data_IF_701995225210
#
_entry.id   IF_701995225210
#
_cell.length_a   1.000
_cell.length_b   1.000
_cell.length_c   1.000
_cell.angle_alpha   90.00
_cell.angle_beta   90.00
_cell.angle_gamma   90.00
#
_symmetry.space_group_name_H-M   'P 1'
#
loop_
_entity.id
_entity.type
_entity.pdbx_description
1 polymer ?
#
# COMPACT_ATOMS: atom_id res chain seq x y z
N UNK A 1 10.06 5.75 48.83
CA UNK A 1 10.73 7.19 49.04
C UNK A 1 10.74 7.67 47.30
N UNK A 2 10.18 8.40 47.43
CA UNK A 2 9.58 9.71 46.15
C UNK A 2 10.29 10.77 46.18
N UNK A 3 10.89 11.28 44.79
CA UNK A 3 11.47 11.89 44.41
C UNK A 3 11.28 12.58 43.54
N UNK A 4 10.36 13.83 43.98
CA UNK A 4 9.73 15.05 43.07
C UNK A 4 10.89 16.07 42.94
N UNK A 5 11.33 16.35 41.03
CA UNK A 5 11.82 17.40 40.73
C UNK A 5 11.26 18.45 40.22
N UNK A 6 10.98 19.20 40.56
CA UNK A 6 10.53 20.95 39.86
C UNK A 6 11.00 21.38 38.96
N UNK A 7 10.24 21.59 37.97
CA UNK A 7 10.96 22.33 36.94
C UNK A 7 10.41 24.25 36.60
N UNK A 8 11.49 24.86 36.99
CA UNK A 8 11.04 25.94 36.84
C UNK A 8 9.90 26.53 35.59
N UNK A 9 9.30 27.50 35.86
CA UNK A 9 9.09 28.17 34.62
C UNK A 9 9.75 29.56 33.63
N UNK A 10 9.41 29.24 32.90
CA UNK A 10 9.87 30.56 32.05
C UNK A 10 9.13 31.66 31.14
N UNK A 11 8.89 33.00 31.51
CA UNK A 11 7.96 33.62 31.36
C UNK A 11 8.15 33.65 29.48
N UNK A 12 7.46 33.67 28.75
CA UNK A 12 7.00 33.87 27.19
C UNK A 12 6.26 35.27 27.46
N UNK A 13 7.20 36.00 26.80
CA UNK A 13 6.92 37.52 26.53
C UNK A 13 5.65 37.45 25.12
N UNK A 14 4.97 38.33 25.44
CA UNK A 14 3.61 38.49 24.05
C UNK A 14 4.12 39.32 23.17
N UNK A 15 4.62 39.53 22.17
CA UNK A 15 4.61 40.60 20.85
C UNK A 15 3.65 40.35 20.56
N UNK A 16 2.43 41.56 20.78
CA UNK A 16 1.80 42.37 19.60
C UNK A 16 2.05 42.68 18.39
N UNK A 17 1.69 42.39 17.32
CA UNK A 17 1.70 42.47 15.74
C UNK A 17 0.17 43.32 15.34
N UNK A 18 0.53 44.30 14.88
CA UNK A 18 -0.95 45.61 14.61
C UNK A 18 -0.61 45.13 12.89
N UNK A 19 -1.83 44.61 12.80
CA UNK A 19 -2.56 43.91 11.50
C UNK A 19 -3.15 45.09 11.30
N UNK A 20 -2.49 45.62 9.86
CA UNK A 20 -3.83 46.96 9.40
C UNK A 20 -4.49 46.06 8.03
N UNK A 21 -6.01 46.20 7.90
CA UNK A 21 -6.61 45.95 6.38
C UNK A 21 -6.21 46.50 5.70
N UNK A 22 -6.06 45.21 4.45
CA UNK A 22 -6.15 45.95 3.03
C UNK A 22 -6.86 45.77 2.16
N UNK A 23 -7.69 46.90 1.93
CA UNK A 23 -8.73 47.03 0.87
C UNK A 23 -8.92 45.52 -0.25
N UNK A 24 -9.94 44.86 0.00
CA UNK A 24 -9.84 44.08 -1.48
C UNK A 24 -10.40 44.95 -2.58
N UNK A 25 -9.52 44.51 -3.74
CA UNK A 25 -10.00 44.46 -5.61
C UNK A 25 -9.98 43.36 -5.60
N UNK A 26 -11.40 42.85 -6.38
CA UNK A 26 -12.07 42.13 -7.30
C UNK A 26 -11.31 42.06 -8.74
N UNK A 27 -10.11 41.38 -9.13
CA UNK A 27 -10.53 41.13 -10.27
C UNK A 27 -9.84 40.11 -10.64
N UNK A 28 -10.83 39.23 -12.15
CA UNK A 28 -10.97 38.05 -12.28
C UNK A 28 -10.02 37.86 -12.98
N UNK A 29 -9.25 38.06 -13.54
CA UNK A 29 -8.06 37.63 -14.40
C UNK A 29 -7.95 36.18 -14.93
N UNK A 30 -8.10 35.98 -15.88
CA UNK A 30 -7.97 34.87 -16.46
C UNK A 30 -6.43 33.76 -16.12
N UNK A 31 -6.84 32.61 -15.52
CA UNK A 31 -5.11 32.28 -15.39
C UNK A 31 -4.80 32.08 -16.99
N UNK A 32 -2.96 31.83 -16.46
CA UNK A 32 -2.35 31.60 -17.63
C UNK A 32 -2.60 30.07 -18.08
N UNK A 33 -2.78 29.80 -19.37
CA UNK A 33 -2.77 29.20 -20.29
C UNK A 33 -1.67 28.01 -19.63
N UNK A 34 -2.07 27.31 -19.33
CA UNK A 34 -0.70 26.36 -18.67
C UNK A 34 0.58 26.33 -20.48
N UNK A 35 1.64 26.45 -19.88
CA UNK A 35 2.59 26.14 -20.92
C UNK A 35 2.86 24.51 -20.73
N UNK A 36 3.13 23.91 -22.11
CA UNK A 36 3.09 22.54 -22.46
C UNK A 36 4.10 22.01 -21.41
N UNK A 37 3.66 21.12 -20.67
CA UNK A 37 4.52 20.62 -19.33
C UNK A 37 5.79 19.95 -20.69
N UNK A 38 6.96 20.58 -20.88
CA UNK A 38 8.38 19.78 -21.19
C UNK A 38 8.35 18.08 -20.56
N UNK A 39 8.26 17.47 -22.11
CA UNK A 39 8.27 15.91 -21.90
C UNK A 39 10.21 16.08 -20.57
N UNK A 40 9.63 15.33 -19.71
CA UNK A 40 11.18 14.82 -18.69
C UNK A 40 11.76 14.24 -19.92
N UNK A 41 13.03 15.05 -20.10
CA UNK A 41 14.01 14.46 -20.79
C UNK A 41 15.07 13.29 -19.68
N UNK A 42 15.29 12.35 -20.63
CA UNK A 42 15.70 11.43 -19.49
C UNK A 42 17.27 11.20 -20.67
N UNK A 43 18.17 10.58 -19.80
CA UNK A 43 19.47 10.20 -20.71
C UNK A 43 19.64 8.48 -20.27
N UNK A 44 19.26 8.03 -18.96
CA UNK A 44 19.10 6.95 -18.50
C UNK A 44 18.13 6.16 -17.92
N UNK A 45 17.51 4.87 -17.49
CA UNK A 45 16.02 4.12 -17.55
C UNK A 45 16.17 4.68 -15.82
N UNK A 46 16.94 4.87 -15.20
CA UNK A 46 16.51 5.52 -13.82
C UNK A 46 15.98 7.14 -13.83
N UNK A 47 15.92 7.70 -15.23
CA UNK A 47 15.15 8.65 -14.88
C UNK A 47 13.79 8.19 -15.67
N UNK A 48 13.66 7.40 -15.79
CA UNK A 48 12.08 6.49 -16.25
C UNK A 48 11.56 5.90 -15.32
N UNK A 49 12.12 5.86 -14.22
CA UNK A 49 11.33 5.15 -12.77
C UNK A 49 11.62 3.68 -12.88
N UNK A 50 13.15 3.64 -13.58
CA UNK A 50 13.30 1.86 -14.20
C UNK A 50 11.81 1.78 -14.44
N UNK A 51 10.62 1.88 -14.83
CA UNK A 51 9.31 1.58 -15.47
C UNK A 51 9.40 1.95 -16.76
N UNK A 52 10.65 1.98 -17.31
CA UNK A 52 10.30 2.26 -18.97
C UNK A 52 12.04 2.51 -18.89
N UNK A 53 12.01 2.61 -20.60
CA UNK A 53 13.53 2.83 -20.93
C UNK A 53 13.64 4.23 -21.54
N UNK A 54 14.86 4.56 -21.67
CA UNK A 54 15.37 5.91 -22.19
C UNK A 54 15.65 5.92 -23.41
N UNK A 55 14.88 6.24 -24.53
CA UNK A 55 14.46 6.20 -26.43
C UNK A 55 14.43 7.82 -26.61
N UNK A 56 15.88 8.02 -26.69
CA UNK A 56 15.76 9.13 -28.19
C UNK A 56 15.69 10.61 -27.26
N UNK A 57 15.92 10.46 -25.62
CA UNK A 57 15.56 11.48 -24.72
C UNK A 57 14.56 11.34 -23.87
N UNK A 58 12.97 10.78 -24.51
CA UNK A 58 12.42 10.25 -24.12
C UNK A 58 11.81 8.95 -23.18
N UNK A 59 11.37 9.04 -22.21
CA UNK A 59 10.83 7.60 -21.63
C UNK A 59 9.61 7.02 -22.03
N UNK A 60 10.17 5.64 -22.93
CA UNK A 60 9.33 4.92 -23.34
C UNK A 60 8.97 3.75 -22.09
N UNK A 61 7.56 3.85 -21.67
CA UNK A 61 7.19 3.49 -20.41
C UNK A 61 6.45 1.75 -20.89
N UNK A 62 6.68 1.21 -19.41
CA UNK A 62 6.44 -0.47 -19.56
C UNK A 62 4.82 -0.22 -19.18
N UNK A 63 4.20 -1.02 -19.91
CA UNK A 63 2.37 -1.60 -18.98
C UNK A 63 2.50 -1.30 -17.97
N UNK A 64 2.04 -1.31 -16.76
CA UNK A 64 0.67 -0.17 -16.92
C UNK A 64 1.21 1.37 -16.69
N UNK A 65 2.45 1.74 -16.54
CA UNK A 65 3.04 2.60 -16.29
C UNK A 65 2.58 4.20 -17.51
N UNK A 66 2.92 5.16 -17.00
CA UNK A 66 2.32 5.86 -17.65
C UNK A 66 3.40 7.04 -17.30
N UNK A 67 3.18 8.68 -17.85
CA UNK A 67 3.33 9.69 -17.48
C UNK A 67 4.65 10.53 -18.21
N UNK A 68 5.29 11.45 -17.84
CA UNK A 68 6.57 11.78 -18.24
C UNK A 68 8.06 11.10 -17.80
N UNK A 69 7.91 10.40 -17.03
CA UNK A 69 9.02 9.60 -16.42
C UNK A 69 8.32 8.26 -15.77
N UNK A 70 7.22 7.74 -16.70
CA UNK A 70 6.58 6.19 -15.96
C UNK A 70 6.94 6.05 -14.16
N UNK A 71 5.87 7.13 -13.96
CA UNK A 71 5.61 7.19 -12.62
C UNK A 71 4.42 6.72 -11.83
N UNK A 72 3.27 6.93 -12.86
CA UNK A 72 2.19 6.94 -12.57
C UNK A 72 1.54 5.27 -13.26
N UNK A 73 0.51 4.95 -12.22
CA UNK A 73 -0.24 3.43 -12.81
C UNK A 73 -1.51 4.08 -13.90
N UNK A 74 -1.51 3.41 -15.15
CA UNK A 74 -2.58 3.38 -16.11
C UNK A 74 -3.71 2.95 -15.27
N UNK A 75 -5.07 3.31 -15.19
CA UNK A 75 -6.17 2.61 -15.04
C UNK A 75 -7.06 1.65 -16.33
N UNK A 76 -7.63 0.85 -16.23
CA UNK A 76 -8.74 0.12 -17.10
C UNK A 76 -10.15 0.14 -16.24
N UNK A 77 -10.76 0.40 -16.62
CA UNK A 77 -12.24 0.02 -16.20
C UNK A 77 -12.09 -1.49 -15.53
N UNK A 78 -12.48 -0.58 -14.38
CA UNK A 78 -12.59 -2.18 -13.04
C UNK A 78 -13.69 -3.01 -13.22
N UNK A 79 -13.95 -4.26 -13.00
CA UNK A 79 -14.81 -5.01 -13.02
C UNK A 79 -16.18 -4.15 -11.64
N UNK A 80 -17.13 -3.94 -11.51
CA UNK A 80 -17.72 -3.67 -10.22
C UNK A 80 -17.87 -4.61 -9.05
N UNK A 81 -17.75 -5.76 -9.15
CA UNK A 81 -17.07 -6.70 -8.06
C UNK A 81 -15.59 -6.45 -7.59
N UNK A 82 -14.88 -5.91 -8.56
CA UNK A 82 -14.03 -5.07 -7.63
C UNK A 82 -13.66 -3.95 -6.54
N UNK A 83 -14.90 -3.55 -6.45
CA UNK A 83 -14.89 -2.05 -5.69
C UNK A 83 -14.86 -2.79 -4.26
N UNK A 84 -15.89 -4.25 -3.87
CA UNK A 84 -15.64 -4.59 -2.43
C UNK A 84 -15.13 -5.97 -2.57
N UNK A 85 -13.97 -6.88 -2.43
CA UNK A 85 -13.59 -7.98 -2.37
C UNK A 85 -14.08 -8.94 -1.26
N UNK A 86 -15.18 -8.19 -0.78
CA UNK A 86 -15.89 -9.15 0.89
C UNK A 86 -17.02 -7.92 0.83
N UNK A 87 -18.22 -9.19 0.93
CA UNK A 87 -19.38 -8.72 1.01
C UNK A 87 -19.70 -7.35 1.33
N UNK A 88 -20.18 -6.07 1.14
CA UNK A 88 -20.55 -4.94 1.33
C UNK A 88 -21.66 -5.36 2.37
N UNK A 89 -22.78 -6.11 2.22
CA UNK A 89 -23.66 -6.55 3.16
C UNK A 89 -23.17 -7.03 4.65
N UNK A 90 -21.91 -7.58 4.79
CA UNK A 90 -21.66 -7.82 5.85
C UNK A 90 -21.38 -6.73 6.72
N UNK A 91 -21.56 -6.64 7.78
CA UNK A 91 -21.27 -5.36 8.73
C UNK A 91 -19.95 -5.55 8.84
N UNK A 92 -19.22 -6.55 8.89
CA UNK A 92 -17.61 -6.77 9.41
C UNK A 92 -16.36 -5.96 8.11
N UNK A 93 -15.88 -5.11 9.10
CA UNK A 93 -14.81 -4.41 8.57
C UNK A 93 -13.91 -5.72 7.92
N UNK A 94 -12.94 -5.44 6.70
CA UNK A 94 -11.56 -5.91 5.95
C UNK A 94 -10.93 -4.40 6.21
N UNK A 95 -9.27 -5.13 5.94
CA UNK A 95 -8.37 -4.21 5.72
C UNK A 95 -7.06 -4.69 5.32
N UNK A 96 -7.23 -4.57 3.53
CA UNK A 96 -6.71 -5.48 2.72
C UNK A 96 -6.43 -6.92 2.85
N UNK A 97 -5.79 -7.42 2.04
CA UNK A 97 -5.97 -9.06 1.97
C UNK A 97 -4.31 -9.74 1.33
N UNK A 98 -4.44 -10.43 0.83
CA UNK A 98 -3.22 -11.15 -0.06
C UNK A 98 -4.07 -12.43 -0.89
N UNK A 99 -3.61 -11.82 -2.43
CA UNK A 99 -3.96 -12.32 -3.59
C UNK A 99 -3.38 -13.89 -4.13
N UNK A 100 -3.64 -14.93 -4.10
CA UNK A 100 -2.40 -15.87 -4.56
C UNK A 100 -3.42 -16.41 -5.92
N UNK A 101 -3.06 -16.50 -6.90
CA UNK A 101 -3.13 -17.65 -7.61
C UNK A 101 -2.60 -19.12 -7.43
N UNK A 102 -3.87 -19.79 -7.80
CA UNK A 102 -3.44 -21.11 -6.99
C UNK A 102 -3.01 -22.26 -8.58
N UNK A 103 -2.69 -23.27 -8.01
CA UNK A 103 -2.69 -24.75 -9.09
C UNK A 103 -3.85 -24.93 -9.68
N UNK A 104 -4.90 -24.93 -9.38
CA UNK A 104 -6.29 -25.09 -9.34
C UNK A 104 -7.06 -24.36 -10.54
N UNK A 105 -6.00 -23.05 -10.69
CA UNK A 105 -6.77 -21.83 -11.66
C UNK A 105 -7.26 -20.79 -10.46
N UNK A 106 -7.75 -21.10 -9.30
CA UNK A 106 -8.65 -19.96 -8.80
C UNK A 106 -7.42 -19.15 -8.07
N UNK A 107 -8.29 -17.85 -7.89
CA UNK A 107 -7.56 -16.58 -6.88
C UNK A 107 -8.14 -16.72 -5.51
N UNK A 108 -7.02 -17.22 -4.75
CA UNK A 108 -7.22 -17.36 -3.12
C UNK A 108 -6.94 -15.92 -2.80
N UNK A 109 -7.97 -15.06 -1.76
CA UNK A 109 -7.93 -14.00 -1.22
C UNK A 109 -7.70 -14.02 0.26
N UNK A 110 -6.88 -14.50 1.22
CA UNK A 110 -6.58 -14.46 2.31
C UNK A 110 -7.26 -12.66 3.24
N UNK A 111 -8.60 -12.93 3.94
CA UNK A 111 -8.77 -11.40 3.91
C UNK A 111 -8.59 -11.41 5.29
N UNK A 112 -8.52 -10.30 6.31
CA UNK A 112 -8.17 -9.97 8.16
C UNK A 112 -10.09 -9.50 7.86
N UNK A 113 -10.79 -10.21 8.86
CA UNK A 113 -11.90 -9.58 9.06
C UNK A 113 -11.88 -9.21 11.06
N UNK A 114 -12.32 -7.94 10.55
CA UNK A 114 -12.64 -7.24 11.93
C UNK A 114 -13.94 -7.07 12.33
N UNK A 115 -14.21 -6.98 13.85
CA UNK A 115 -15.56 -6.47 14.33
C UNK A 115 -16.50 -5.25 13.49
N UNK A 116 -17.65 -5.45 13.74
CA UNK A 116 -18.06 -4.37 13.17
C UNK A 116 -17.94 -3.09 14.03
N UNK A 117 -17.40 -1.44 13.23
CA UNK A 117 -16.88 -1.04 13.98
C UNK A 117 -15.80 -0.99 14.24
N UNK A 118 -14.90 -1.89 13.87
CA UNK A 118 -13.34 -1.63 14.47
C UNK A 118 -12.15 -1.81 12.71
N UNK A 119 -11.29 -1.43 12.67
CA UNK A 119 -10.08 -1.78 11.95
C UNK A 119 -8.77 -2.44 12.86
N UNK A 120 -8.95 -2.65 14.34
CA UNK A 120 -7.81 -3.14 15.31
C UNK A 120 -8.55 -4.02 16.25
N UNK A 121 -7.47 -4.54 16.60
CA UNK A 121 -7.88 -5.49 17.89
C UNK A 121 -7.47 -6.90 17.43
N UNK A 122 -8.17 -7.81 17.89
CA UNK A 122 -8.49 -9.20 17.60
C UNK A 122 -9.07 -9.34 15.75
N UNK A 123 -8.73 -9.95 15.09
CA UNK A 123 -9.09 -10.26 13.79
C UNK A 123 -9.06 -11.65 13.28
N UNK A 124 -9.51 -12.35 12.37
CA UNK A 124 -9.86 -13.73 11.84
C UNK A 124 -9.56 -13.67 10.46
N UNK A 125 -9.24 -14.65 10.23
CA UNK A 125 -8.64 -14.61 8.98
C UNK A 125 -9.19 -15.58 8.29
N UNK A 126 -10.08 -14.17 7.25
CA UNK A 126 -10.86 -15.19 6.26
C UNK A 126 -10.48 -15.83 4.61
N UNK A 127 -10.44 -16.97 3.82
CA UNK A 127 -9.92 -18.03 3.07
C UNK A 127 -11.48 -17.61 2.01
N UNK A 128 -10.96 -16.72 0.45
CA UNK A 128 -12.12 -16.75 -0.30
C UNK A 128 -11.74 -17.53 -1.59
N UNK A 129 -12.14 -17.87 -2.57
CA UNK A 129 -11.78 -18.14 -3.52
C UNK A 129 -12.95 -17.67 -4.82
N UNK A 130 -11.61 -17.31 -5.85
CA UNK A 130 -12.83 -17.13 -7.20
C UNK A 130 -12.04 -17.42 -8.46
N UNK A 131 -13.09 -17.23 -9.54
CA UNK A 131 -12.44 -16.96 -11.36
C UNK A 131 -11.35 -16.53 -11.79
N UNK A 132 -12.07 -15.04 -11.08
CA UNK A 132 -11.79 -13.86 -11.77
C UNK A 132 -10.21 -13.24 -10.17
N UNK A 133 -9.54 -12.76 -10.65
CA UNK A 133 -8.92 -11.95 -9.74
C UNK A 133 -9.76 -10.46 -8.89
N UNK A 134 -10.65 -10.19 -9.61
CA UNK A 134 -11.54 -9.29 -9.00
C UNK A 134 -12.57 -9.70 -8.28
N UNK A 135 -13.08 -10.84 -8.27
CA UNK A 135 -14.11 -11.73 -7.47
C UNK A 135 -14.82 -12.14 -8.86
N UNK A 136 -16.61 -12.12 -8.31
CA UNK A 136 -16.66 -12.26 -6.79
C UNK A 136 -16.18 -13.41 -5.77
N UNK A 137 -15.56 -13.12 -4.55
CA UNK A 137 -15.04 -14.14 -3.98
C UNK A 137 -16.38 -15.11 -3.21
N UNK A 138 -16.21 -16.40 -3.18
CA UNK A 138 -16.70 -17.18 -2.55
C UNK A 138 -16.33 -17.29 -1.15
N UNK A 139 -16.51 -17.38 0.34
CA UNK A 139 -16.26 -17.06 1.18
C UNK A 139 -16.30 -18.56 1.81
N UNK A 140 -15.28 -18.95 3.18
CA UNK A 140 -15.78 -20.13 3.88
C UNK A 140 -15.51 -21.19 3.28
N UNK A 141 -15.82 -21.42 1.76
CA UNK A 141 -15.68 -22.78 1.03
C UNK A 141 -14.54 -24.20 1.77
N UNK A 142 -13.99 -23.36 2.21
CA UNK A 142 -12.48 -24.13 2.42
C UNK A 142 -12.22 -24.23 4.37
N UNK A 143 -12.80 -24.19 4.98
CA UNK A 143 -12.36 -24.11 6.63
C UNK A 143 -10.85 -24.54 6.46
N UNK A 144 -10.53 -23.58 7.66
CA UNK A 144 -8.89 -24.06 8.70
C UNK A 144 -7.83 -23.18 7.97
N UNK A 145 -7.97 -21.90 8.21
CA UNK A 145 -7.12 -20.93 8.42
C UNK A 145 -7.60 -20.39 9.79
N UNK A 146 -7.73 -21.17 10.65
CA UNK A 146 -7.87 -20.51 12.36
C UNK A 146 -7.23 -19.97 12.30
N UNK A 147 -6.32 -19.03 12.23
CA UNK A 147 -5.26 -18.04 12.89
C UNK A 147 -5.86 -17.60 14.12
N UNK A 148 -5.89 -17.94 15.29
CA UNK A 148 -6.51 -17.72 16.00
C UNK A 148 -5.76 -16.91 17.29
N UNK A 149 -5.78 -15.44 17.27
CA UNK A 149 -5.18 -15.18 18.93
C UNK A 149 -3.74 -14.33 18.46
N UNK A 150 -3.63 -13.58 17.49
CA UNK A 150 -2.34 -12.29 17.12
C UNK A 150 -3.43 -11.10 17.26
N UNK A 151 -2.88 -9.75 17.60
CA UNK A 151 -3.36 -9.02 17.63
C UNK A 151 -3.25 -8.31 16.18
N UNK A 152 -4.03 -7.24 15.43
CA UNK A 152 -4.15 -6.60 14.29
C UNK A 152 -3.28 -7.02 13.33
N UNK A 153 -3.80 -8.25 12.23
CA UNK A 153 -3.94 -8.84 11.46
C UNK A 153 -3.45 -7.64 9.68
N UNK A 154 -3.22 -6.89 9.89
CA UNK A 154 -3.44 -5.81 9.21
C UNK A 154 -2.36 -5.91 7.97
N UNK A 155 -2.99 -5.77 6.99
CA UNK A 155 -2.51 -6.00 5.54
C UNK A 155 -1.62 -7.33 5.61
N UNK A 156 -1.75 -8.72 5.20
CA UNK A 156 -1.40 -9.51 4.74
C UNK A 156 -0.74 -9.64 3.56
N UNK A 157 0.47 -10.12 3.85
CA UNK A 157 1.61 -9.98 2.46
C UNK A 157 1.48 -11.68 2.30
N UNK A 158 1.80 -12.20 0.87
CA UNK A 158 1.92 -13.35 0.25
C UNK A 158 3.30 -13.53 -0.05
N UNK A 159 4.27 -14.63 0.05
CA UNK A 159 4.93 -15.16 -1.12
C UNK A 159 4.77 -16.36 -1.26
N UNK A 160 4.75 -16.56 -2.37
CA UNK A 160 5.26 -18.30 -3.09
C UNK A 160 6.28 -18.83 -3.53
N UNK A 161 7.22 -19.39 -2.91
CA UNK A 161 8.58 -20.13 -3.04
C UNK A 161 8.70 -21.30 -3.64
N UNK A 162 9.61 -22.31 -4.10
CA UNK A 162 10.13 -22.97 -4.64
C UNK A 162 11.41 -23.25 -3.03
N UNK A 163 10.52 -24.59 -1.94
CA UNK A 163 11.90 -24.65 -1.04
C UNK A 163 13.31 -25.56 -1.73
N UNK A 164 14.35 -24.89 -1.70
CA UNK A 164 15.38 -25.48 -2.39
C UNK A 164 15.94 -26.93 -1.78
N UNK A 165 15.27 -26.92 -0.04
CA UNK A 165 15.71 -28.41 0.31
C UNK A 165 14.60 -29.38 -0.03
N UNK A 166 13.38 -29.29 -0.42
CA UNK A 166 12.41 -30.51 -0.49
C UNK A 166 12.34 -29.59 -2.26
N UNK A 167 12.20 -29.65 -2.74
CA UNK A 167 12.02 -29.11 -4.19
C UNK A 167 10.60 -28.78 -4.31
N UNK A 168 9.34 -28.72 -3.38
CA UNK A 168 8.54 -28.59 -3.14
C UNK A 168 7.76 -27.11 -3.22
N UNK A 169 6.62 -26.55 -3.51
CA UNK A 169 6.21 -25.43 -3.50
C UNK A 169 5.63 -25.01 -2.40
N UNK A 170 5.92 -23.97 -1.80
CA UNK A 170 5.27 -23.44 -0.07
C UNK A 170 4.70 -22.07 -0.46
N UNK A 171 3.46 -21.95 0.33
CA UNK A 171 2.87 -20.88 0.09
C UNK A 171 3.05 -20.07 1.80
N UNK A 172 3.35 -18.50 1.96
CA UNK A 172 3.45 -17.80 3.00
C UNK A 172 2.18 -17.20 2.58
N UNK A 173 2.16 -16.90 4.42
CA UNK A 173 1.30 -15.34 5.05
C UNK A 173 1.99 -14.36 6.07
N UNK A 174 1.96 -13.46 5.58
CA UNK A 174 3.15 -12.45 6.37
C UNK A 174 2.11 -11.66 6.60
N UNK A 175 2.26 -11.42 8.45
CA UNK A 175 0.79 -11.27 9.39
C UNK A 175 1.84 -10.05 10.33
N UNK A 176 0.96 -8.96 10.90
CA UNK A 176 1.85 -8.06 11.77
C UNK A 176 2.13 -9.60 13.12
N UNK A 177 3.49 -9.53 12.90
CA UNK A 177 4.46 -10.40 14.07
C UNK A 177 4.14 -12.21 13.76
N UNK A 178 4.09 -12.68 12.92
CA UNK A 178 4.13 -13.84 12.05
C UNK A 178 4.77 -13.87 10.33
N UNK A 179 5.15 -15.08 10.49
CA UNK A 179 5.02 -15.78 9.21
C UNK A 179 4.16 -17.04 9.58
N UNK A 180 3.38 -17.38 8.53
CA UNK A 180 2.59 -18.81 8.48
C UNK A 180 3.21 -19.77 6.80
N UNK A 181 3.15 -20.50 7.43
CA UNK A 181 3.96 -21.58 6.05
C UNK A 181 2.64 -22.70 5.64
N UNK A 182 2.83 -23.10 4.62
CA UNK A 182 1.86 -24.11 4.20
C UNK A 182 2.13 -24.75 2.66
N UNK A 183 1.60 -25.99 2.42
CA UNK A 183 2.34 -27.02 1.24
C UNK A 183 1.00 -26.76 0.56
N UNK A 184 0.06 -25.72 0.59
CA UNK A 184 -1.13 -25.85 -0.23
C UNK A 184 -1.70 -24.42 0.87
N UNK A 185 -2.57 -24.04 -0.39
CA UNK A 185 -3.58 -22.87 -0.13
C UNK A 185 -4.97 -23.36 0.73
N UNK A 186 -5.14 -24.72 0.98
CA UNK A 186 -6.20 -24.75 1.28
C UNK A 186 -5.85 -25.08 3.15
N UNK A 187 -4.59 -24.81 2.95
CA UNK A 187 -3.77 -24.84 4.82
C UNK A 187 -3.21 -26.49 5.04
N UNK A 188 -3.04 -26.68 6.27
CA UNK A 188 -3.23 -26.28 7.62
C UNK A 188 -1.97 -25.20 7.13
N UNK A 189 -2.20 -23.50 7.46
CA UNK A 189 -0.78 -22.81 7.68
C UNK A 189 -0.21 -22.83 9.16
N UNK A 190 0.46 -23.40 9.08
CA UNK A 190 1.62 -23.28 10.03
C UNK A 190 2.20 -22.04 10.42
N UNK A 191 2.32 -21.44 11.75
CA UNK A 191 3.10 -20.36 12.05
C UNK A 191 4.61 -21.23 12.40
N UNK A 192 5.38 -20.15 11.75
CA UNK A 192 7.12 -20.49 12.01
C UNK A 192 7.61 -19.90 13.41
N UNK A 193 7.67 -21.08 14.11
CA UNK A 193 7.53 -20.62 15.84
C UNK A 193 9.52 -20.16 15.64
N UNK A 194 9.64 -18.95 16.79
CA UNK A 194 11.15 -18.48 16.91
C UNK A 194 11.07 -17.57 15.94
N UNK A 195 11.16 -17.46 14.11
CA UNK A 195 11.34 -16.52 13.50
C UNK A 195 10.35 -15.37 13.90
N UNK A 196 11.41 -14.36 14.17
CA UNK A 196 10.95 -13.16 14.22
C UNK A 196 11.77 -12.22 12.78
N UNK A 197 10.56 -11.37 11.74
CA UNK A 197 11.71 -10.22 11.66
C UNK A 197 11.20 -9.02 11.85
N UNK A 198 12.05 -8.43 11.30
CA UNK A 198 12.47 -6.78 12.05
C UNK A 198 10.96 -5.88 11.35
N UNK A 199 10.38 -5.63 12.31
CA UNK A 199 9.20 -4.74 11.95
C UNK A 199 7.51 -5.41 12.04
N UNK A 200 6.67 -3.88 12.17
CA UNK A 200 5.52 -4.33 11.58
C UNK A 200 5.19 -4.40 9.89
N UNK A 201 4.21 -4.60 9.35
CA UNK A 201 3.81 -4.33 8.13
C UNK A 201 5.18 -4.44 6.88
N UNK A 202 5.52 -6.12 6.65
CA UNK A 202 6.69 -6.19 5.69
C UNK A 202 6.09 -6.22 4.31
N UNK A 203 7.09 -6.19 3.47
CA UNK A 203 7.05 -5.76 2.30
C UNK A 203 7.99 -7.45 1.88
N UNK A 204 7.61 -8.47 1.94
CA UNK A 204 8.51 -9.76 1.93
C UNK A 204 8.64 -9.92 -0.02
N UNK A 205 10.04 -10.50 -0.37
CA UNK A 205 9.51 -10.64 -1.48
C UNK A 205 10.91 -11.90 -1.60
N UNK A 206 11.00 -13.19 -2.23
CA UNK A 206 11.57 -14.17 -2.52
C UNK A 206 12.45 -13.96 -4.25
N UNK A 207 13.85 -13.90 -3.68
CA UNK A 207 14.23 -13.51 -4.99
C UNK A 207 15.73 -14.40 -5.28
N UNK A 208 16.40 -14.90 -6.08
CA UNK A 208 17.74 -15.40 -6.66
C UNK A 208 17.63 -15.84 -4.99
N UNK A 209 16.65 -17.10 -4.56
CA UNK A 209 17.16 -17.95 -3.35
C UNK A 209 17.94 -17.57 -2.00
N UNK A 210 16.78 -16.12 -1.79
CA UNK A 210 16.75 -15.37 -0.60
C UNK A 210 15.24 -14.80 -0.07
N UNK A 211 14.79 -14.85 0.94
CA UNK A 211 14.18 -13.82 0.98
C UNK A 211 14.61 -12.35 1.04
N UNK A 212 13.76 -11.47 1.03
CA UNK A 212 13.83 -10.17 1.09
C UNK A 212 12.86 -9.69 2.18
N UNK A 213 12.86 -8.45 3.04
CA UNK A 213 12.05 -7.73 3.24
C UNK A 213 11.81 -6.32 4.21
N UNK A 214 11.23 -5.52 3.31
CA UNK A 214 11.64 -4.20 3.16
C UNK A 214 10.63 -3.86 4.89
N UNK A 215 11.48 -2.86 5.53
CA UNK A 215 10.73 -2.54 6.98
C UNK A 215 11.28 -0.83 7.05
N UNK A 216 10.17 -0.22 6.95
CA UNK A 216 10.97 1.40 7.15
C UNK A 216 11.89 1.62 5.79
N UNK A 217 12.73 1.94 6.09
CA UNK A 217 14.04 2.39 5.12
C UNK A 217 15.03 1.42 5.34
N UNK A 218 14.88 -0.10 5.98
CA UNK A 218 15.63 -0.84 5.81
C UNK A 218 15.03 -1.96 4.91
N UNK A 219 16.26 -2.97 4.10
CA UNK A 219 15.83 -3.78 3.47
C UNK A 219 16.75 -5.31 4.00
N UNK A 220 16.20 -6.04 4.33
CA UNK A 220 16.41 -7.20 5.79
C UNK A 220 16.46 -8.32 4.26
N UNK A 221 17.47 -9.21 4.71
CA UNK A 221 17.42 -10.65 3.82
C UNK A 221 18.09 -11.35 4.87
N UNK A 222 17.19 -12.90 4.88
CA UNK A 222 17.35 -14.46 4.79
C UNK A 222 17.51 -15.24 4.10
N UNK A 223 18.38 -16.20 4.08
CA UNK A 223 18.38 -17.31 3.03
C UNK A 223 17.24 -18.28 2.66
N UNK A 224 16.34 -18.62 4.19
CA UNK A 224 16.16 -19.52 4.72
C UNK A 224 14.49 -18.76 5.57
N UNK A 225 12.86 -19.46 5.38
CA UNK A 225 12.11 -19.37 6.50
C UNK A 225 12.24 -20.23 7.28
N UNK A 226 12.63 -20.54 8.77
CA UNK A 226 13.08 -21.39 9.68
C UNK A 226 13.30 -20.90 10.74
N UNK A 227 12.88 -21.85 11.70
CA UNK A 227 12.70 -21.47 13.30
C UNK A 227 14.36 -20.82 13.91
N UNK A 228 14.46 -19.70 14.75
CA UNK A 228 15.26 -18.71 14.60
C UNK A 228 16.79 -18.42 13.86
N UNK A 229 16.27 -18.99 12.05
CA UNK A 229 16.62 -17.70 11.19
C UNK A 229 16.61 -16.05 11.83
N UNK A 230 18.15 -15.71 11.33
CA UNK A 230 18.19 -14.41 11.23
C UNK A 230 18.30 -13.28 10.07
N UNK A 231 17.61 -12.46 10.19
CA UNK A 231 17.71 -11.13 8.94
C UNK A 231 19.12 -10.42 9.19
N UNK A 232 19.65 -10.46 8.34
CA UNK A 232 20.86 -9.26 7.81
C UNK A 232 19.86 -8.36 6.88
N UNK A 233 21.15 -6.98 7.37
CA UNK A 233 20.58 -6.10 6.88
C UNK A 233 21.40 -6.07 5.20
N UNK A 234 20.38 -6.07 3.72
CA UNK A 234 20.83 -6.31 2.64
C UNK A 234 21.28 -4.59 1.91
N UNK A 235 20.61 -3.56 3.14
CA UNK A 235 20.53 -1.72 2.17
C UNK A 235 19.41 -1.23 2.53
N UNK A 236 19.50 0.07 2.29
CA UNK A 236 18.30 1.23 3.03
C UNK A 236 18.15 1.42 1.63
N UNK A 237 16.59 1.64 2.00
CA UNK A 237 16.17 2.91 1.20
C UNK A 237 16.48 3.91 1.33
N UNK A 238 16.83 5.25 0.28
CA UNK A 238 17.21 6.71 0.64
C UNK A 238 15.51 7.18 0.58
N UNK A 239 15.45 7.99 1.24
CA UNK A 239 14.10 9.26 1.30
C UNK A 239 14.73 10.85 0.80
N UNK A 240 16.08 10.18 0.23
CA UNK A 240 16.08 11.67 -0.80
C UNK A 240 15.64 12.05 -1.80
N UNK A 241 14.82 13.64 -1.66
CA UNK A 241 13.74 13.61 -2.27
C UNK A 241 12.59 13.99 -1.96
N UNK A 242 12.23 13.07 -1.13
CA UNK A 242 10.73 12.50 -0.37
C UNK A 242 10.88 13.71 0.32
N UNK A 243 9.15 14.47 -0.07
CA UNK A 243 9.15 15.88 0.98
C UNK A 243 9.77 15.31 2.27
N UNK A 244 9.77 16.28 3.32
CA UNK A 244 10.08 16.35 4.60
C UNK A 244 8.92 15.34 5.72
N UNK A 245 7.73 16.41 5.17
CA UNK A 245 6.65 16.05 5.82
C UNK A 245 5.85 14.82 5.36
N UNK A 246 6.83 14.20 4.09
CA UNK A 246 5.81 12.57 3.84
C UNK A 246 6.34 11.56 4.80
N UNK A 247 5.62 10.80 5.19
CA UNK A 247 5.99 9.42 5.84
C UNK A 247 5.67 8.14 4.70
N UNK A 248 6.34 7.55 4.08
CA UNK A 248 6.06 6.48 3.42
C UNK A 248 5.77 5.51 4.20
N UNK A 249 4.46 4.23 4.12
CA UNK A 249 4.26 3.25 4.95
C UNK A 249 3.82 2.07 4.33
N UNK A 250 3.61 0.77 5.20
CA UNK A 250 2.99 -0.18 4.87
C UNK A 250 3.49 -0.77 2.61
N UNK A 251 4.63 -0.56 2.79
CA UNK A 251 5.50 -1.03 1.71
C UNK A 251 4.67 -2.47 0.72
N UNK A 252 4.71 -2.38 -0.22
CA UNK A 252 5.08 -3.46 -1.16
C UNK A 252 6.27 -3.74 -1.85
N UNK A 253 6.92 -4.41 -2.41
CA UNK A 253 8.43 -4.69 -2.94
C UNK A 253 8.51 -5.77 -3.72
N UNK A 254 8.50 -5.84 -5.18
CA UNK A 254 8.64 -6.84 -6.50
C UNK A 254 9.88 -6.42 -7.18
N UNK A 255 10.18 -7.17 -8.22
CA UNK A 255 11.24 -7.44 -9.33
C UNK A 255 10.59 -7.35 -10.30
N UNK A 256 11.50 -6.50 -11.46
CA UNK A 256 10.45 -6.06 -12.97
C UNK A 256 10.94 -7.34 -13.17
N UNK A 257 10.83 -7.77 -14.66
CA UNK A 257 11.17 -8.41 -15.66
C UNK A 257 12.70 -7.95 -15.87
N UNK A 258 13.53 -7.23 -15.82
CA UNK A 258 14.63 -6.57 -15.97
C UNK A 258 15.52 -6.82 -14.86
N UNK A 259 15.32 -7.28 -13.55
CA UNK A 259 15.53 -7.65 -12.74
C UNK A 259 15.95 -6.17 -11.62
N UNK A 260 15.01 -4.93 -12.18
CA UNK A 260 15.21 -4.16 -11.55
C UNK A 260 14.06 -4.33 -10.03
N UNK A 261 14.88 -3.61 -9.01
CA UNK A 261 13.77 -3.29 -7.52
C UNK A 261 12.58 -2.70 -7.16
N UNK A 262 11.90 -2.57 -7.09
CA UNK A 262 10.71 -1.63 -6.74
C UNK A 262 9.77 -1.99 -5.36
N UNK A 263 9.59 -0.98 -4.99
CA UNK A 263 8.61 -0.33 -3.79
C UNK A 263 7.58 0.26 -3.79
N UNK A 264 6.42 0.84 -3.74
CA UNK A 264 5.63 1.14 -3.52
C UNK A 264 4.92 1.10 -2.14
N UNK A 265 4.48 2.32 -2.00
CA UNK A 265 3.83 3.01 -0.78
C UNK A 265 2.90 3.82 -0.85
N UNK A 266 1.80 3.35 0.39
CA UNK A 266 1.16 4.63 0.93
C UNK A 266 1.57 5.78 1.37
N UNK A 267 1.80 6.99 1.90
CA UNK A 267 2.62 8.12 2.49
C UNK A 267 1.35 8.76 3.34
N UNK A 268 1.85 9.95 4.28
CA UNK A 268 1.06 10.12 4.88
C UNK A 268 1.75 12.04 4.70
N UNK A 269 1.14 12.93 4.87
CA UNK A 269 1.72 14.10 5.29
C UNK A 269 1.62 14.97 6.39
N UNK A 270 2.44 14.56 7.19
CA UNK A 270 2.53 15.40 8.56
C UNK A 270 1.90 14.55 9.82
N UNK A 271 1.99 13.33 9.79
CA UNK A 271 0.90 12.28 10.27
C UNK A 271 -0.36 12.56 10.19
N UNK A 272 -0.47 13.48 9.34
CA UNK A 272 -2.22 13.60 9.39
C UNK A 272 -2.71 12.70 8.42
N UNK A 273 -3.73 11.55 8.53
CA UNK A 273 -4.36 10.71 8.24
C UNK A 273 -5.27 11.07 7.04
N UNK A 274 -5.02 10.35 5.87
CA UNK A 274 -5.52 11.37 4.90
C UNK A 274 -6.57 10.65 4.42
N UNK A 275 -7.50 11.33 4.48
CA UNK A 275 -9.13 10.33 4.98
C UNK A 275 -9.99 11.80 3.21
N UNK A 276 -9.26 12.39 2.84
CA UNK A 276 -9.56 12.97 1.51
C UNK A 276 -8.85 12.75 -0.03
N UNK A 277 -9.39 12.46 -0.65
CA UNK A 277 -8.42 12.54 -2.15
C UNK A 277 -7.75 13.39 -3.00
N UNK A 278 -7.77 14.68 -1.92
CA UNK A 278 -7.23 16.11 -2.29
C UNK A 278 -5.49 15.54 -1.46
N UNK A 279 -5.55 14.75 -0.64
CA UNK A 279 -3.97 15.13 -0.13
C UNK A 279 -3.64 13.43 -0.21
N UNK A 280 -3.73 12.42 -0.04
CA UNK A 280 -3.77 11.37 -0.70
C UNK A 280 -2.38 11.15 -1.23
N UNK A 281 -1.24 11.07 -0.75
CA UNK A 281 0.21 10.41 -0.72
C UNK A 281 0.40 8.77 -1.33
N UNK A 282 1.22 8.58 -2.22
CA UNK A 282 2.07 7.60 -2.38
C UNK A 282 3.39 7.43 -2.80
N UNK A 283 4.46 6.69 -3.09
CA UNK A 283 5.88 6.98 -3.22
C UNK A 283 6.12 5.61 -4.00
N UNK A 284 6.84 6.06 -4.57
CA UNK A 284 7.39 4.94 -5.82
C UNK A 284 9.00 5.11 -5.67
N UNK A 285 9.60 3.63 -5.08
CA UNK A 285 11.15 3.62 -4.62
C UNK A 285 11.58 2.57 -5.75
N UNK A 286 12.69 2.66 -6.63
CA UNK A 286 13.72 2.08 -7.49
C UNK A 286 14.98 1.85 -7.10
N UNK A 287 15.28 0.81 -7.52
CA UNK A 287 16.95 0.34 -7.33
C UNK A 287 17.07 -0.96 -8.69
N UNK A 288 18.76 -0.63 -9.36
CA UNK A 288 18.78 -1.70 -10.03
C UNK A 288 19.42 -2.92 -9.11
N UNK A 289 19.57 -3.03 -7.68
CA UNK A 289 20.90 -3.80 -7.11
C UNK A 289 19.91 -3.78 -5.81
N UNK A 290 19.10 -3.01 -5.47
CA UNK A 290 18.44 -3.75 -4.24
C UNK A 290 19.40 -2.76 -2.83
N UNK A 291 20.58 -1.87 -3.20
CA UNK A 291 20.97 -1.17 -1.97
C UNK A 291 20.91 0.57 -2.33
N UNK A 292 20.99 0.80 -3.64
CA UNK A 292 21.27 2.15 -4.04
C UNK A 292 19.66 2.16 -4.12
N UNK A 293 18.89 3.24 -3.74
CA UNK A 293 17.29 3.29 -4.35
C UNK A 293 17.36 4.63 -4.46
N UNK A 294 16.16 5.43 -5.16
CA UNK A 294 15.70 6.76 -5.93
C UNK A 294 14.31 6.94 -6.18
N UNK A 295 14.40 7.87 -5.71
CA UNK A 295 12.80 8.40 -5.92
C UNK A 295 12.96 9.72 -6.85
N UNK A 296 11.92 10.07 -7.60
CA UNK A 296 11.85 11.18 -8.23
C UNK A 296 10.48 11.59 -7.63
N UNK A 297 10.46 12.82 -7.55
CA UNK A 297 9.77 13.92 -6.97
C UNK A 297 8.22 13.95 -8.71
N UNK A 298 8.82 13.67 -9.21
CA UNK A 298 7.60 13.43 -10.64
C UNK A 298 6.81 12.67 -10.70
N UNK A 299 7.30 11.90 -9.97
CA UNK A 299 6.43 10.45 -8.87
C UNK A 299 5.74 10.17 -8.25
N UNK A 300 5.11 11.46 -7.77
CA UNK A 300 4.65 11.35 -6.18
C UNK A 300 3.43 11.10 -6.08
N UNK A 301 2.47 10.43 -7.21
CA UNK A 301 1.36 9.49 -6.92
C UNK A 301 1.10 8.71 -7.53
N UNK A 302 1.78 7.58 -7.58
CA UNK A 302 1.95 6.22 -8.43
C UNK A 302 0.85 5.97 -8.68
N UNK A 303 -0.47 5.83 -8.09
CA UNK A 303 -2.11 5.37 -7.88
C UNK A 303 -3.16 6.83 -7.42
N UNK A 304 -4.21 6.48 -8.40
CA UNK A 304 -5.50 7.31 -8.21
C UNK A 304 -6.27 7.02 -7.28
N UNK A 305 -7.27 7.77 -6.36
CA UNK A 305 -8.08 7.25 -5.76
C UNK A 305 -9.83 7.37 -6.09
N UNK A 306 -9.47 7.88 -7.39
CA UNK A 306 -10.75 7.54 -8.63
C UNK A 306 -10.70 6.83 -9.14
N UNK A 307 -11.68 5.74 -9.26
CA UNK A 307 -11.37 4.52 -9.92
C UNK A 307 -13.16 4.29 -11.50
N UNK A 308 -13.09 3.63 -12.41
CA UNK A 308 -14.11 3.67 -12.97
C UNK A 308 -14.39 2.13 -13.06
N UNK A 309 -15.37 1.90 -12.87
CA UNK A 309 -15.94 0.74 -12.83
C UNK A 309 -16.67 0.45 -13.73
N UNK A 310 -17.11 -0.97 -14.78
CA UNK A 310 -17.95 -1.49 -15.56
C UNK A 310 -19.16 -1.31 -15.61
N UNK A 311 -19.93 -0.83 -14.96
CA UNK A 311 -21.37 -0.45 -14.52
C UNK A 311 -21.61 1.17 -14.49
N UNK A 312 -20.51 1.20 -15.30
CA UNK A 312 -20.75 3.09 -15.15
C UNK A 312 -20.97 4.20 -14.35
N UNK A 313 -20.68 3.44 -13.61
CA UNK A 313 -20.04 4.00 -11.98
C UNK A 313 -18.62 4.61 -12.12
N UNK A 314 -18.38 5.74 -10.75
CA UNK A 314 -17.34 6.26 -10.75
C UNK A 314 -17.07 6.47 -8.71
N UNK A 315 -16.08 5.60 -8.66
CA UNK A 315 -15.78 5.96 -7.10
C UNK A 315 -14.45 6.60 -6.74
N UNK A 316 -14.68 7.20 -5.78
CA UNK A 316 -13.30 8.23 -5.33
C UNK A 316 -13.25 7.45 -4.10
N UNK A 317 -12.55 7.26 -3.88
CA UNK A 317 -12.41 6.45 -1.90
C UNK A 317 -11.55 7.46 -1.39
N UNK A 318 -11.97 7.79 -0.16
CA UNK A 318 -11.60 8.63 1.17
C UNK A 318 -10.02 8.20 1.53
N UNK A 319 -10.08 6.66 1.67
CA UNK A 319 -8.58 6.68 1.41
C UNK A 319 -8.53 4.76 0.68
N UNK A 320 -6.87 5.19 0.49
CA UNK A 320 -6.48 3.23 -0.45
C UNK A 320 -5.20 3.56 0.25
N UNK A 321 -4.84 2.56 0.90
CA UNK A 321 -3.58 2.13 2.13
C UNK A 321 -2.99 0.47 1.22
N UNK A 322 -2.11 0.24 2.02
CA UNK A 322 -1.35 -0.87 1.92
C UNK A 322 -1.71 -1.54 0.53
N UNK A 323 -0.91 -0.97 -0.46
CA UNK A 323 -0.79 -1.50 -1.74
C UNK A 323 -0.01 -2.92 -2.07
N UNK A 324 -0.42 -3.84 -2.72
CA UNK A 324 -0.01 -5.05 -2.99
C UNK A 324 -0.26 -5.00 -4.53
N UNK A 325 0.71 -5.59 -5.59
CA UNK A 325 0.97 -5.61 -6.77
C UNK A 325 0.50 -6.64 -7.32
N UNK A 326 -0.21 -6.89 -8.37
CA UNK A 326 -0.41 -8.42 -8.45
C UNK A 326 -0.11 -8.42 -10.28
N UNK A 327 1.18 -9.74 -10.31
CA UNK A 327 1.50 -10.05 -11.54
C UNK A 327 0.43 -11.22 -12.40
N UNK A 328 -0.02 -10.93 -13.15
CA UNK A 328 -0.23 -12.51 -14.22
C UNK A 328 1.07 -13.35 -14.02
N UNK A 329 0.73 -14.28 -15.13
CA UNK A 329 2.01 -15.62 -15.39
C UNK A 329 2.82 -15.10 -16.20
N UNK A 330 2.54 -13.70 -17.04
CA UNK A 330 3.66 -13.49 -17.58
C UNK A 330 4.70 -12.86 -17.01
N UNK A 331 4.11 -12.36 -16.15
CA UNK A 331 5.00 -11.08 -15.11
C UNK A 331 4.62 -10.05 -15.38
N UNK A 332 3.03 -9.83 -16.24
CA UNK A 332 2.75 -8.28 -16.69
C UNK A 332 2.09 -7.89 -15.26
N UNK A 333 2.29 -6.65 -14.59
CA UNK A 333 1.42 -6.04 -13.81
C UNK A 333 0.14 -5.53 -14.05
N UNK A 334 -1.19 -6.36 -13.65
CA UNK A 334 -2.19 -6.49 -14.51
C UNK A 334 -3.31 -5.46 -12.82
N UNK A 335 -2.75 -6.00 -11.89
CA UNK A 335 -3.81 -5.03 -10.90
C UNK A 335 -2.91 -4.46 -9.88
N UNK A 336 -3.93 -3.76 -9.05
CA UNK A 336 -3.03 -3.13 -7.65
C UNK A 336 -4.82 -3.52 -6.64
N UNK A 337 -3.89 -4.16 -5.40
CA UNK A 337 -5.31 -4.12 -4.57
C UNK A 337 -4.98 -3.60 -3.56
N UNK A 338 -6.20 -3.10 -2.45
CA UNK A 338 -5.41 -2.06 -1.29
C UNK A 338 -7.01 -2.31 -0.38
N UNK A 339 -6.27 -1.82 0.75
CA UNK A 339 -6.81 -1.52 1.88
C UNK A 339 -7.73 -0.21 1.53
N UNK A 340 -9.03 -0.26 1.94
CA UNK A 340 -9.96 1.02 1.67
C UNK A 340 -10.83 1.53 2.41
N UNK A 341 -11.40 2.71 2.19
CA UNK A 341 -12.61 3.32 3.09
C UNK A 341 -13.65 3.38 1.62
N UNK A 342 -14.64 2.69 1.76
CA UNK A 342 -15.44 2.12 0.71
C UNK A 342 -16.59 3.22 0.40
N UNK A 343 -16.49 4.33 1.84
CA UNK A 343 -17.47 5.60 1.46
C UNK A 343 -16.81 6.68 0.56
N UNK A 344 -17.75 7.12 -0.40
CA UNK A 344 -16.98 7.94 -0.93
C UNK A 344 -16.50 8.95 -0.55
N UNK A 345 -15.66 9.78 -1.85
CA UNK A 345 -14.45 10.89 -1.06
C UNK A 345 -15.99 12.18 -0.86
N UNK A 346 -16.72 12.25 -1.75
CA UNK A 346 -18.23 13.51 -1.68
C UNK A 346 -19.08 13.48 -0.42
N UNK A 347 -19.28 12.05 0.07
CA UNK A 347 -19.90 11.28 1.30
C UNK A 347 -19.11 11.72 2.47
N UNK A 348 -17.39 11.59 2.25
CA UNK A 348 -16.81 11.03 3.30
C UNK A 348 -15.95 12.38 4.19
N UNK A 349 -15.67 13.32 2.62
CA UNK A 349 -14.48 14.54 3.24
C UNK A 349 -15.77 15.30 2.65
N UNK A 350 -16.85 15.58 3.27
CA UNK A 350 -17.95 16.99 3.23
C UNK A 350 -17.30 17.76 4.28
N UNK A 351 -16.96 18.89 3.56
CA UNK A 351 -16.64 20.17 4.54
C UNK A 351 -16.03 20.32 5.68
N UNK A 352 -15.16 19.36 5.96
CA UNK A 352 -13.86 19.10 6.71
C UNK A 352 -12.48 20.06 6.36
N UNK A 353 -12.45 20.84 7.68
CA UNK A 353 -11.13 22.03 7.59
C UNK A 353 -10.17 21.50 8.72
N UNK A 354 -10.43 19.92 9.79
CA UNK A 354 -9.29 20.02 10.69
C UNK A 354 -9.25 18.75 10.63
N UNK A 355 -8.27 17.99 10.18
CA UNK A 355 -7.64 16.71 10.52
C UNK A 355 -6.31 16.67 11.67
N UNK A 356 -6.19 15.99 12.28
CA UNK A 356 -5.01 16.06 13.18
C UNK A 356 -5.13 14.31 13.55
N UNK A 357 -3.89 13.69 13.81
CA UNK A 357 -3.51 12.39 13.41
C UNK A 357 -3.78 12.18 15.44
N UNK A 358 -3.65 12.59 16.31
CA UNK A 358 -4.26 12.04 17.46
C UNK A 358 -5.95 12.51 18.02
N UNK A 359 -6.56 12.48 17.28
CA UNK A 359 -7.54 13.11 18.02
C UNK A 359 -8.60 13.92 17.33
N UNK A 360 -9.53 12.98 17.31
CA UNK A 360 -10.59 13.52 16.95
C UNK A 360 -10.85 14.41 15.79
N UNK A 361 -11.05 13.69 14.67
CA UNK A 361 -11.97 14.28 13.39
C UNK A 361 -12.86 14.58 14.54
N UNK A 362 -14.07 15.28 14.51
CA UNK A 362 -15.30 15.46 15.04
C UNK A 362 -16.20 15.37 13.10
N UNK A 363 -15.69 13.90 12.61
CA UNK A 363 -16.80 13.42 11.80
C UNK A 363 -18.08 12.74 12.59
N UNK A 364 -18.80 13.44 12.76
CA UNK A 364 -20.07 13.11 13.53
C UNK A 364 -20.56 11.83 12.70
N UNK A 365 -20.32 11.58 10.77
CA UNK A 365 -21.37 10.91 10.27
C UNK A 365 -19.50 9.78 9.62
N UNK A 366 -18.13 10.16 9.79
CA UNK A 366 -17.35 9.58 8.90
C UNK A 366 -16.22 8.61 9.95
N UNK A 367 -16.80 7.50 10.58
CA UNK A 367 -15.93 6.49 11.02
C UNK A 367 -15.53 5.65 10.20
N UNK A 368 -14.17 5.88 9.92
CA UNK A 368 -12.89 5.65 8.71
C UNK A 368 -13.19 3.88 9.60
N UNK A 369 -13.96 3.34 10.48
CA UNK A 369 -13.77 2.29 11.11
C UNK A 369 -15.00 1.38 11.16
N UNK A 370 -16.17 2.48 10.28
CA UNK A 370 -17.50 1.74 9.84
C UNK A 370 -17.45 1.63 8.63
N UNK A 371 -16.42 1.60 7.74
CA UNK A 371 -16.74 1.05 6.38
C UNK A 371 -15.36 0.65 5.92
N UNK A 372 -14.15 -0.20 6.61
CA UNK A 372 -13.33 -0.52 5.73
C UNK A 372 -13.14 -1.85 5.12
N UNK A 373 -12.70 -1.48 3.66
CA UNK A 373 -12.92 -2.67 2.92
C UNK A 373 -11.32 -3.34 2.14
N UNK A 374 -11.67 -4.37 1.47
CA UNK A 374 -10.25 -4.98 0.38
C UNK A 374 -10.82 -4.46 -1.10
N UNK A 375 -10.65 -3.38 -1.88
CA UNK A 375 -10.47 -3.63 -3.33
C UNK A 375 -9.14 -3.89 -4.14
N UNK A 376 -9.64 -3.62 -5.23
CA UNK A 376 -8.80 -4.58 -6.32
C UNK A 376 -9.06 -3.69 -7.86
N UNK A 377 -8.35 -3.06 -8.35
CA UNK A 377 -8.54 -2.06 -9.42
C UNK A 377 -7.43 -2.74 -10.60
N UNK A 378 -7.95 -2.46 -11.91
CA UNK A 378 -7.57 -3.26 -12.75
C UNK A 378 -6.58 -2.14 -13.82
N UNK A 379 -5.32 -2.54 -14.13
CA UNK A 379 -4.49 -2.02 -14.47
C UNK A 379 -4.02 -1.80 -15.97
N UNK A 380 -3.69 -1.14 -16.58
CA UNK A 380 -3.52 -1.18 -17.93
C UNK A 380 -3.39 0.16 -18.89
N UNK A 381 -2.88 -0.10 -20.40
CA UNK A 381 -3.45 0.84 -21.45
C UNK A 381 -4.39 1.10 -22.17
#
# INVERSE_FOLDING_TARGET
>A
MAFSRLIPATAVGLVLALVRPVAGRSGISGGPRGAPVRAASCAADLDCSLNGVCVGGACRCDPPWTGPVCGVLSYKTTPASGRSLYPESDPRNTWNGAIIRGIDGLYHLFNPIYKPGTLGGTSTMLHGTAASVTGPYQWNTRPNITISEIGAFDGPKSVVYTDPETNSTKYTLWLGGGVYIADSLDGPFTRLEGFKYPGANPAPLWHQGAFYANYGTTIYTTPRLVSGARWTEHGAVSHEGVPANWLPEDPDMWMDKRNNWHIINHAYDNYEWQHCATSVLSSHFFSQDGKTWHFLPQAVQPYSHTVQYDDGTTHMFVTLERPNMFFDETGLLTHIHLAADLVTGDEGCGNRTNHSHYGHVPCDNCKYEDHGGTTIIALGL
#
